data_IF_885353199998
#
_entry.id   IF_885353199998
#
_cell.length_a   1.000
_cell.length_b   1.000
_cell.length_c   1.000
_cell.angle_alpha   90.00
_cell.angle_beta   90.00
_cell.angle_gamma   90.00
#
_symmetry.space_group_name_H-M   'P 1'
#
loop_
_entity.id
_entity.type
_entity.pdbx_description
1 polymer ?
#
# COMPACT_ATOMS: atom_id res chain seq x y z
N UNK A 1 -5.86 3.95 12.68
CA UNK A 1 -4.62 4.49 12.02
C UNK A 1 -5.54 5.88 11.14
N UNK A 2 -5.30 6.73 11.46
CA UNK A 2 -5.39 8.07 10.50
C UNK A 2 -4.96 7.88 8.57
N UNK A 3 -6.10 8.35 7.76
CA UNK A 3 -5.19 7.96 6.54
C UNK A 3 -3.83 8.77 6.13
N UNK A 4 -4.11 9.73 7.15
CA UNK A 4 -2.98 11.01 6.76
C UNK A 4 -1.76 10.47 7.38
N UNK A 5 -1.76 9.69 8.95
CA UNK A 5 -0.47 8.90 9.42
C UNK A 5 -0.09 8.14 8.32
N UNK A 6 -1.26 7.32 7.71
CA UNK A 6 -0.45 5.76 6.55
C UNK A 6 0.36 6.97 5.48
N UNK A 7 -0.25 8.07 5.09
CA UNK A 7 0.44 8.41 3.55
C UNK A 7 1.77 8.75 4.13
N UNK A 8 1.81 9.97 5.51
CA UNK A 8 3.20 10.95 6.16
C UNK A 8 3.92 9.36 6.18
N UNK A 9 3.77 8.29 6.82
CA UNK A 9 4.98 7.12 7.10
C UNK A 9 5.50 6.59 5.57
N UNK A 10 4.49 6.21 4.86
CA UNK A 10 4.81 5.80 3.37
C UNK A 10 5.76 6.86 2.71
N UNK A 11 5.53 8.16 2.61
CA UNK A 11 6.48 9.43 2.14
C UNK A 11 7.53 9.57 3.10
N UNK A 12 7.52 9.23 3.97
CA UNK A 12 9.01 9.18 4.81
C UNK A 12 9.73 8.08 4.33
N UNK A 13 8.96 6.56 4.40
CA UNK A 13 10.09 5.37 4.29
C UNK A 13 10.27 5.33 2.64
N UNK A 14 9.55 5.57 1.62
CA UNK A 14 9.99 5.92 0.21
C UNK A 14 10.48 7.03 -0.12
N UNK A 15 10.65 8.08 0.60
CA UNK A 15 11.22 9.47 0.16
C UNK A 15 10.24 9.67 -1.07
N UNK A 16 9.35 9.17 -1.25
CA UNK A 16 8.19 9.90 -2.59
C UNK A 16 7.21 10.92 -1.92
N UNK A 17 6.70 12.24 -2.51
CA UNK A 17 6.40 13.00 -1.80
C UNK A 17 5.24 12.62 -1.39
N UNK A 18 4.28 13.03 -0.77
CA UNK A 18 3.18 12.62 0.14
C UNK A 18 1.93 12.98 -1.10
N UNK A 19 1.89 14.04 -1.40
CA UNK A 19 0.83 14.03 -2.79
C UNK A 19 0.53 12.70 -4.12
N UNK A 20 1.83 12.08 -4.14
CA UNK A 20 2.19 11.09 -5.45
C UNK A 20 1.66 9.84 -4.08
N UNK A 21 2.36 9.62 -2.67
CA UNK A 21 1.60 8.95 -2.11
C UNK A 21 0.21 8.49 -1.90
N UNK A 22 -0.28 10.27 -1.37
CA UNK A 22 -2.24 10.12 -1.56
C UNK A 22 -2.88 9.73 -3.10
N UNK A 23 -2.04 10.28 -4.06
CA UNK A 23 -2.73 10.01 -5.77
C UNK A 23 -2.77 8.02 -5.78
N UNK A 24 -1.86 7.47 -5.11
CA UNK A 24 -2.02 5.75 -5.27
C UNK A 24 -2.77 5.28 -3.99
N UNK A 25 -2.72 5.68 -3.38
CA UNK A 25 -3.08 5.40 -2.05
C UNK A 25 -4.99 5.56 -2.59
N UNK A 26 -5.41 6.78 -3.30
CA UNK A 26 -6.44 6.94 -3.69
C UNK A 26 -7.07 6.04 -4.67
N UNK A 27 -6.09 5.77 -5.56
CA UNK A 27 -6.13 4.95 -6.86
C UNK A 27 -6.31 3.75 -6.06
N UNK A 28 -5.86 3.05 -5.50
CA UNK A 28 -6.05 1.58 -4.80
C UNK A 28 -7.22 1.59 -4.19
N UNK A 29 -7.54 2.65 -3.26
CA UNK A 29 -8.95 2.57 -3.05
C UNK A 29 -10.02 2.14 -3.77
N UNK A 30 -10.30 3.63 -5.04
CA UNK A 30 -11.06 2.83 -5.70
C UNK A 30 -10.94 1.75 -6.88
N UNK A 31 -9.62 1.35 -6.72
CA UNK A 31 -9.57 -0.22 -7.51
C UNK A 31 -10.02 -0.88 -6.51
N UNK A 32 -10.15 -1.32 -4.72
CA UNK A 32 -10.37 -2.13 -4.02
C UNK A 32 -12.27 -1.95 -3.95
N UNK A 33 -12.83 -0.84 -3.89
CA UNK A 33 -14.00 -0.57 -4.33
C UNK A 33 -14.35 -1.06 -5.58
N UNK A 34 -13.80 -1.45 -6.81
CA UNK A 34 -14.41 -1.46 -7.78
C UNK A 34 -14.40 -3.26 -8.07
N UNK A 35 -13.06 -3.82 -7.64
CA UNK A 35 -12.55 -5.31 -7.36
C UNK A 35 -12.83 -6.57 -6.31
N UNK A 36 -13.50 -5.45 -5.53
CA UNK A 36 -14.26 -6.74 -4.19
C UNK A 36 -13.86 -7.49 -3.92
N UNK A 37 -12.24 -7.41 -3.97
CA UNK A 37 -11.18 -8.67 -3.76
C UNK A 37 -10.41 -8.92 -3.20
N UNK A 38 -10.18 -10.34 -2.20
CA UNK A 38 -9.40 -10.18 -0.31
C UNK A 38 -8.44 -9.73 -1.37
N UNK A 39 -7.31 -8.46 -0.39
CA UNK A 39 -6.56 -7.95 -0.95
C UNK A 39 -5.19 -9.28 -0.65
N UNK A 40 -4.94 -9.42 -1.84
CA UNK A 40 -3.68 -10.76 -1.30
C UNK A 40 -2.34 -9.93 -2.16
N UNK A 41 -1.27 -10.11 -2.01
CA UNK A 41 0.18 -10.09 -2.54
C UNK A 41 -0.36 -10.25 -4.17
N UNK A 42 -0.46 -11.54 -4.27
CA UNK A 42 -0.96 -12.00 -6.09
C UNK A 42 -2.09 -10.76 -7.00
N UNK A 43 -2.36 -10.17 -6.14
CA UNK A 43 -2.99 -8.50 -6.52
C UNK A 43 -1.86 -7.68 -6.78
N UNK A 44 -0.96 -7.48 -6.65
CA UNK A 44 0.06 -6.39 -6.01
C UNK A 44 0.17 -5.85 -7.60
N UNK A 45 0.85 -6.57 -8.46
CA UNK A 45 0.77 -6.41 -9.84
C UNK A 45 -0.29 -5.52 -10.54
N UNK A 46 -1.42 -6.45 -10.41
CA UNK A 46 -2.57 -5.52 -11.38
C UNK A 46 -3.31 -4.50 -10.31
N UNK A 47 -2.97 -4.04 -9.29
CA UNK A 47 -2.93 -2.96 -8.74
C UNK A 47 -2.02 -1.86 -9.03
N UNK A 48 -1.08 -2.20 -9.26
CA UNK A 48 0.37 -1.50 -9.72
C UNK A 48 0.11 -1.06 -11.07
N UNK A 49 -0.71 -2.02 -12.09
CA UNK A 49 -0.90 -1.60 -12.92
C UNK A 49 -1.56 -0.37 -13.55
N UNK A 50 -2.91 -0.84 -12.57
CA UNK A 50 -4.36 -0.06 -12.46
C UNK A 50 -4.09 0.98 -11.59
N UNK A 51 -3.28 1.61 -11.14
CA UNK A 51 -2.38 3.26 -10.86
C UNK A 51 -1.32 3.39 -11.48
N UNK A 52 -0.71 3.24 -12.61
CA UNK A 52 0.39 3.53 -13.43
C UNK A 52 -0.80 4.08 -14.40
N UNK A 53 -1.58 3.32 -15.09
CA UNK A 53 -2.93 3.44 -16.00
C UNK A 53 -3.68 4.35 -15.88
N UNK A 54 -3.70 4.75 -14.27
CA UNK A 54 -5.20 5.97 -13.98
C UNK A 54 -4.49 6.74 -13.37
N UNK A 55 -3.25 7.14 -13.27
CA UNK A 55 -2.17 7.66 -12.46
C UNK A 55 -0.55 8.16 -13.32
N UNK A 56 -0.17 9.34 -13.37
CA UNK A 56 1.05 9.87 -14.45
C UNK A 56 1.93 9.44 -12.99
N UNK A 57 1.94 8.35 -12.38
CA UNK A 57 3.40 7.74 -11.32
C UNK A 57 3.99 6.50 -12.15
N UNK A 58 4.89 7.15 -11.53
CA UNK A 58 5.90 5.84 -12.42
C UNK A 58 5.71 4.22 -11.56
N UNK A 59 5.80 3.49 -12.00
CA UNK A 59 5.75 2.20 -11.70
C UNK A 59 6.61 1.16 -10.56
N UNK A 60 7.74 2.08 -10.34
CA UNK A 60 8.69 1.64 -9.34
C UNK A 60 8.05 2.65 -8.54
N UNK A 61 7.67 3.60 -8.88
CA UNK A 61 7.30 4.76 -7.04
C UNK A 61 5.61 3.84 -6.44
N UNK A 62 4.95 3.75 -7.32
CA UNK A 62 3.51 2.91 -7.12
C UNK A 62 3.95 1.46 -6.73
N UNK A 63 4.81 0.96 -7.13
CA UNK A 63 5.20 -0.43 -6.55
C UNK A 63 5.72 -0.58 -4.79
N UNK A 64 6.70 0.89 -4.71
CA UNK A 64 7.63 0.97 -3.31
C UNK A 64 6.22 1.37 -2.73
N UNK A 65 5.66 2.42 -2.68
CA UNK A 65 4.41 2.75 -2.24
C UNK A 65 3.59 1.55 -1.39
N UNK A 66 3.12 0.47 -2.61
CA UNK A 66 2.20 -0.27 -2.61
C UNK A 66 2.43 -1.49 -1.57
N UNK A 67 4.13 -2.14 -1.66
CA UNK A 67 4.45 -2.77 -1.04
C UNK A 67 5.17 -2.23 0.69
N UNK A 68 4.73 -1.06 0.49
CA UNK A 68 5.35 -0.53 2.24
C UNK A 68 3.86 -0.25 2.65
N UNK A 69 2.54 -0.21 2.37
CA UNK A 69 1.34 -0.15 2.49
C UNK A 69 0.80 -1.50 2.75
N UNK A 70 1.32 -2.88 2.15
CA UNK A 70 0.76 -3.77 2.40
C UNK A 70 1.22 -4.26 3.22
N UNK A 71 2.98 -4.22 3.69
CA UNK A 71 3.28 -4.46 5.09
C UNK A 71 3.23 -4.14 6.28
N UNK A 72 2.71 -2.72 6.12
CA UNK A 72 1.84 -2.27 7.38
C UNK A 72 0.79 -2.43 7.44
N UNK A 73 -0.40 -2.99 6.43
CA UNK A 73 -1.52 -3.86 6.81
C UNK A 73 -1.43 -5.19 6.93
N UNK A 74 -0.06 -5.63 6.62
CA UNK A 74 0.48 -7.18 7.19
C UNK A 74 0.51 -6.94 8.69
N UNK A 75 1.54 -5.96 8.94
CA UNK A 75 1.80 -5.63 10.31
C UNK A 75 0.52 -5.84 11.37
N UNK A 76 -0.14 -4.92 11.48
CA UNK A 76 -1.56 -4.40 11.67
C UNK A 76 -1.81 -5.85 11.79
N UNK A 77 -2.37 -6.99 10.93
CA UNK A 77 -2.94 -8.25 10.60
C UNK A 77 -2.03 -8.74 11.85
N UNK A 78 -0.84 -9.08 11.69
CA UNK A 78 0.09 -9.42 12.36
C UNK A 78 -0.15 -9.01 13.86
N UNK A 79 -0.03 -8.13 14.07
CA UNK A 79 -0.17 -7.36 15.51
C UNK A 79 -1.34 -7.63 16.24
N UNK A 80 -2.73 -8.26 15.28
CA UNK A 80 -3.99 -8.85 15.85
C UNK A 80 -3.63 -10.43 16.26
N UNK A 81 -2.76 -11.15 15.26
CA UNK A 81 -3.08 -12.45 15.49
C UNK A 81 -1.66 -12.93 16.38
N UNK A 82 -2.38 -13.12 17.88
CA UNK A 82 -1.05 -13.91 18.53
C UNK A 82 0.08 -14.60 18.26
N UNK A 83 -0.09 -15.75 17.54
CA UNK A 83 0.61 -16.56 16.55
C UNK A 83 1.35 -16.55 15.78
N UNK A 84 1.68 -14.99 15.40
CA UNK A 84 2.62 -14.19 14.04
C UNK A 84 4.05 -13.94 14.78
N UNK A 85 3.84 -13.22 15.88
CA UNK A 85 5.27 -12.36 16.14
C UNK A 85 6.37 -13.17 16.62
N UNK A 86 6.47 -13.52 15.04
CA UNK A 86 7.98 -14.03 14.63
C UNK A 86 9.10 -13.03 15.06
N UNK A 87 9.81 -13.85 16.01
CA UNK A 87 11.14 -13.71 16.86
C UNK A 87 12.05 -12.45 15.51
N UNK A 88 11.80 -11.12 15.97
CA UNK A 88 13.32 -10.82 15.71
C UNK A 88 14.50 -11.46 16.43
N UNK A 89 15.38 -11.79 15.70
CA UNK A 89 16.68 -12.44 15.71
C UNK A 89 17.45 -11.27 16.00
#
# INVERSE_FOLDING_TARGET
MNHTEVIATIAEETSINESTCEVVVKAYEKYCEKNITSVSKKHIEAIVRYIVDTTDVKEIEARAVMNILFDLLGDQLRSKIPFMKSKKY
#
